data_IF_848752551836
#
_entry.id   IF_848752551836
#
_cell.length_a   1.000
_cell.length_b   1.000
_cell.length_c   1.000
_cell.angle_alpha   90.00
_cell.angle_beta   90.00
_cell.angle_gamma   90.00
#
_symmetry.space_group_name_H-M   'P 1'
#
loop_
_entity.id
_entity.type
_entity.pdbx_description
1 polymer ?
#
# COMPACT_ATOMS: atom_id res chain seq x y z
N UNK A 1 3.47 -17.57 30.56
CA UNK A 1 4.41 -16.94 31.12
C UNK A 1 3.07 -15.93 31.80
N UNK A 2 2.77 -16.52 33.43
CA UNK A 2 1.60 -15.42 33.71
C UNK A 2 2.19 -14.50 34.19
N UNK A 3 1.23 -13.20 34.33
CA UNK A 3 2.20 -11.91 34.84
C UNK A 3 1.29 -11.86 35.75
N UNK A 4 2.02 -11.76 36.91
CA UNK A 4 1.93 -11.25 38.56
C UNK A 4 1.02 -10.02 38.41
N UNK A 5 -0.02 -9.86 39.68
CA UNK A 5 -0.66 -8.62 39.77
C UNK A 5 0.12 -7.75 40.21
N UNK A 6 1.04 -7.78 40.22
CA UNK A 6 2.13 -6.64 40.71
C UNK A 6 2.59 -5.66 39.45
N UNK A 7 2.83 -6.39 38.15
CA UNK A 7 3.21 -5.82 37.15
C UNK A 7 1.75 -5.11 36.32
N UNK A 8 0.51 -5.55 36.42
CA UNK A 8 -0.57 -4.54 36.19
C UNK A 8 -0.39 -2.99 36.71
N UNK A 9 -0.27 -3.38 38.33
CA UNK A 9 -0.74 -1.84 38.79
C UNK A 9 0.62 -1.19 38.91
N UNK A 10 1.63 -1.50 38.68
CA UNK A 10 3.01 -0.57 38.20
C UNK A 10 2.71 -0.08 36.40
N UNK A 11 2.17 -0.96 35.95
CA UNK A 11 1.30 0.19 34.42
C UNK A 11 0.26 0.63 34.92
N UNK A 12 -0.44 0.56 35.49
CA UNK A 12 -1.76 1.31 35.54
C UNK A 12 -1.52 2.71 36.67
N UNK A 13 -0.63 2.83 37.69
CA UNK A 13 -0.16 3.66 38.40
C UNK A 13 0.71 4.83 37.15
N UNK A 14 1.45 4.23 36.42
CA UNK A 14 2.03 5.06 35.35
C UNK A 14 1.39 5.81 34.47
N UNK A 15 -0.25 5.52 34.32
CA UNK A 15 -0.97 5.74 33.35
C UNK A 15 -1.90 6.63 34.20
N UNK A 16 -2.00 7.08 35.33
CA UNK A 16 -2.81 8.34 35.98
C UNK A 16 -1.62 9.78 35.31
N UNK A 17 -0.61 9.76 35.24
CA UNK A 17 -0.29 11.52 35.40
C UNK A 17 -0.08 12.11 33.98
N UNK A 18 -1.11 11.53 32.53
CA UNK A 18 -1.01 11.76 31.19
C UNK A 18 -2.54 11.64 30.79
N UNK A 19 -3.13 12.67 30.96
CA UNK A 19 -4.82 12.23 30.75
C UNK A 19 -5.30 12.50 29.26
N UNK A 20 -4.27 12.71 28.12
CA UNK A 20 -4.78 12.92 26.84
C UNK A 20 -4.19 11.40 25.76
N UNK A 21 -3.09 10.65 26.55
CA UNK A 21 -3.23 9.65 26.05
C UNK A 21 -3.62 8.10 26.53
N UNK A 22 -4.41 8.53 26.95
CA UNK A 22 -4.94 6.99 28.04
C UNK A 22 -6.75 6.68 27.27
N UNK A 23 -7.15 7.57 25.97
CA UNK A 23 -8.44 6.80 25.75
C UNK A 23 -8.01 5.82 24.64
N UNK A 24 -6.83 5.90 23.94
CA UNK A 24 -6.45 4.83 23.14
C UNK A 24 -5.93 3.66 23.38
N UNK A 25 -5.37 3.77 24.58
CA UNK A 25 -4.82 2.55 25.45
C UNK A 25 -5.60 1.66 25.87
N UNK A 26 -6.88 2.09 26.35
CA UNK A 26 -8.18 1.51 27.05
C UNK A 26 -8.79 0.42 25.97
N UNK A 27 -8.63 1.14 24.93
CA UNK A 27 -9.33 0.39 23.43
C UNK A 27 -8.20 -0.71 23.04
N UNK A 28 -6.97 -0.55 23.07
CA UNK A 28 -6.12 -1.53 22.88
C UNK A 28 -6.30 -3.00 24.00
N UNK A 29 -6.44 -2.12 25.36
CA UNK A 29 -6.24 -3.44 26.45
C UNK A 29 -7.30 -4.24 26.32
N UNK A 30 -8.48 -3.60 26.18
CA UNK A 30 -9.81 -4.04 25.83
C UNK A 30 -10.10 -5.46 24.76
N UNK A 31 -9.27 -4.93 23.78
CA UNK A 31 -8.76 -5.89 22.61
C UNK A 31 -7.85 -7.00 23.10
N UNK A 32 -7.12 -6.74 23.92
CA UNK A 32 -6.35 -8.00 24.32
C UNK A 32 -6.85 -8.77 25.51
N UNK A 33 -7.52 -8.48 26.16
CA UNK A 33 -8.48 -8.84 27.38
C UNK A 33 -9.75 -9.76 26.82
N UNK A 34 -9.75 -9.51 25.70
CA UNK A 34 -11.32 -10.13 24.94
C UNK A 34 -10.60 -11.25 24.48
N UNK A 35 -9.16 -11.31 23.64
CA UNK A 35 -9.05 -12.10 23.25
C UNK A 35 -8.28 -13.78 23.63
N UNK A 36 -8.22 -13.26 25.06
CA UNK A 36 -7.50 -14.33 26.18
C UNK A 36 -8.86 -15.29 27.14
N UNK A 37 -9.92 -14.65 27.26
CA UNK A 37 -10.63 -15.53 27.79
C UNK A 37 -11.99 -16.32 27.19
N UNK A 38 -11.73 -16.38 25.48
CA UNK A 38 -12.57 -17.57 25.05
C UNK A 38 -11.77 -18.80 24.94
N UNK A 39 -11.05 -19.12 25.67
CA UNK A 39 -10.69 -20.69 25.24
C UNK A 39 -10.85 -21.34 26.64
N UNK A 40 -12.30 -21.69 27.40
CA UNK A 40 -12.78 -23.01 27.90
C UNK A 40 -14.03 -22.96 28.12
N UNK A 41 -15.29 -23.10 27.35
CA UNK A 41 -16.56 -23.68 28.14
C UNK A 41 -17.07 -24.12 26.60
N UNK A 42 -17.16 -25.89 26.67
CA UNK A 42 -17.91 -26.24 26.66
C UNK A 42 -20.04 -26.47 26.24
N UNK A 43 -20.38 -26.00 24.85
CA UNK A 43 -21.65 -26.72 24.97
C UNK A 43 -22.72 -25.71 25.14
N UNK A 44 -22.74 -24.84 23.91
CA UNK A 44 -24.09 -24.78 23.80
C UNK A 44 -24.55 -25.07 22.31
N UNK A 45 -25.54 -25.59 21.85
CA UNK A 45 -26.46 -26.19 20.48
C UNK A 45 -27.36 -24.97 20.14
N UNK A 46 -26.99 -24.40 18.47
CA UNK A 46 -28.08 -23.96 17.58
C UNK A 46 -27.75 -22.37 17.49
N UNK A 47 -27.41 -21.95 17.05
CA UNK A 47 -27.71 -20.64 15.98
C UNK A 47 -26.44 -20.19 15.17
N UNK A 48 -26.52 -21.08 13.94
CA UNK A 48 -26.25 -20.83 12.75
C UNK A 48 -26.60 -19.52 12.28
N UNK A 49 -26.09 -18.31 12.78
CA UNK A 49 -26.27 -16.73 12.00
C UNK A 49 -25.56 -17.28 10.71
N UNK A 50 -25.98 -17.25 9.88
CA UNK A 50 -25.08 -17.77 8.32
C UNK A 50 -25.02 -15.65 8.14
N UNK A 51 -23.76 -15.62 8.92
CA UNK A 51 -22.97 -14.33 7.86
C UNK A 51 -23.04 -14.40 6.21
N UNK A 52 -24.00 -13.49 5.91
CA UNK A 52 -23.91 -13.88 4.37
C UNK A 52 -22.27 -13.03 3.83
N UNK A 53 -22.05 -13.79 2.68
CA UNK A 53 -20.85 -14.18 2.34
C UNK A 53 -20.11 -12.89 2.08
N UNK A 54 -21.60 -11.48 2.07
CA UNK A 54 -21.18 -10.34 1.55
C UNK A 54 -20.28 -9.26 2.29
N UNK A 55 -20.61 -10.06 3.90
CA UNK A 55 -19.70 -9.02 5.26
C UNK A 55 -18.59 -9.28 5.33
N UNK A 56 -17.78 -10.46 5.32
CA UNK A 56 -16.98 -11.05 4.97
C UNK A 56 -15.97 -10.64 3.93
N UNK A 57 -16.46 -10.23 2.99
CA UNK A 57 -15.40 -9.59 1.79
C UNK A 57 -15.42 -8.08 1.69
N UNK A 58 -16.09 -7.56 2.62
CA UNK A 58 -16.23 -5.99 2.86
C UNK A 58 -14.95 -5.75 3.75
N UNK A 59 -14.81 -6.18 5.19
CA UNK A 59 -13.69 -6.58 5.95
C UNK A 59 -12.41 -7.00 5.64
N UNK A 60 -12.46 -7.39 4.14
CA UNK A 60 -11.19 -7.63 3.96
C UNK A 60 -10.30 -6.63 2.84
N UNK A 61 -11.40 -5.79 2.37
CA UNK A 61 -10.90 -4.38 1.42
C UNK A 61 -9.86 -3.13 2.65
N UNK A 62 -8.58 -3.26 2.04
CA UNK A 62 -7.97 -1.93 2.70
C UNK A 62 -8.00 -0.54 2.00
N UNK A 63 -8.17 -0.66 0.62
CA UNK A 63 -8.86 0.26 -0.66
C UNK A 63 -10.11 -0.05 -0.84
N UNK A 64 -11.44 1.06 -1.27
CA UNK A 64 -12.02 1.01 -2.27
C UNK A 64 -12.41 2.47 -2.94
N UNK A 65 -12.56 2.16 -4.02
CA UNK A 65 -13.07 3.59 -5.10
C UNK A 65 -14.29 2.79 -5.76
N UNK A 66 -14.80 4.20 -5.62
CA UNK A 66 -16.59 3.92 -6.41
C UNK A 66 -16.32 4.99 -7.33
N UNK A 67 -16.74 4.67 -8.52
CA UNK A 67 -17.03 6.05 -9.61
C UNK A 67 -16.39 7.02 -9.46
N UNK A 68 -15.01 6.62 -9.54
CA UNK A 68 -13.77 7.70 -9.22
C UNK A 68 -13.34 8.42 -11.05
N UNK A 69 -13.54 9.42 -10.53
CA UNK A 69 -13.53 10.33 -12.32
C UNK A 69 -12.37 11.61 -12.24
N UNK A 70 -11.98 11.72 -13.01
CA UNK A 70 -10.87 12.93 -12.61
C UNK A 70 -10.84 13.64 -14.65
N UNK A 71 -11.05 14.90 -14.69
CA UNK A 71 -11.57 15.44 -15.72
C UNK A 71 -10.44 16.65 -15.18
N UNK A 72 -9.34 17.05 -16.41
CA UNK A 72 -8.70 17.92 -16.91
C UNK A 72 -9.17 18.81 -18.07
N UNK A 73 -9.70 19.89 -17.58
CA UNK A 73 -10.21 20.82 -18.47
C UNK A 73 -10.53 20.42 -19.92
N UNK A 74 -11.65 19.58 -19.68
CA UNK A 74 -12.83 18.73 -20.39
C UNK A 74 -12.26 17.38 -21.00
N UNK A 75 -10.75 17.43 -21.00
CA UNK A 75 -10.40 15.54 -20.88
C UNK A 75 -10.61 14.86 -19.91
N UNK A 76 -11.53 13.64 -20.53
CA UNK A 76 -11.19 13.01 -19.10
C UNK A 76 -10.29 11.51 -19.20
N UNK A 77 -9.70 11.72 -18.17
CA UNK A 77 -8.28 11.54 -17.71
C UNK A 77 -8.83 9.94 -17.30
N UNK A 78 -9.53 9.68 -15.91
CA UNK A 78 -10.61 8.90 -15.68
C UNK A 78 -11.70 8.66 -15.41
N UNK A 79 -12.37 7.79 -15.37
CA UNK A 79 -13.82 7.34 -15.95
C UNK A 79 -14.68 6.57 -15.44
N UNK A 80 -15.46 6.97 -14.09
CA UNK A 80 -15.95 5.88 -13.56
C UNK A 80 -15.35 4.62 -13.16
N UNK A 81 -14.11 4.78 -12.19
CA UNK A 81 -13.03 3.69 -11.74
C UNK A 81 -13.57 3.41 -10.36
N UNK A 82 -14.09 2.04 -10.32
CA UNK A 82 -14.14 1.71 -9.15
C UNK A 82 -13.37 0.38 -8.29
N UNK A 83 -12.46 0.38 -7.86
CA UNK A 83 -11.35 -0.38 -7.77
C UNK A 83 -11.55 -0.99 -5.93
N UNK A 84 -11.31 -2.40 -6.02
CA UNK A 84 -11.34 -3.49 -4.64
C UNK A 84 -10.04 -3.32 -4.44
N UNK A 85 -9.23 -3.10 -3.48
CA UNK A 85 -7.72 -3.81 -3.06
C UNK A 85 -8.03 -4.59 -1.11
N UNK A 86 -7.63 -5.62 -1.82
CA UNK A 86 -7.45 -6.78 -0.92
C UNK A 86 -6.20 -6.46 0.57
N UNK A 87 -6.73 -6.55 1.48
CA UNK A 87 -5.47 -6.24 2.40
C UNK A 87 -4.23 -7.73 2.50
N UNK A 88 -3.49 -7.36 2.90
CA UNK A 88 -1.75 -8.06 2.81
C UNK A 88 -1.73 -8.99 1.21
N UNK A 89 -2.08 -8.23 0.59
CA UNK A 89 -1.94 -8.54 -1.32
C UNK A 89 -1.28 -7.25 -2.16
N UNK A 90 -0.74 -7.91 -3.34
CA UNK A 90 0.21 -7.25 -3.99
C UNK A 90 -1.03 -7.13 -5.30
N UNK A 91 -1.88 -5.65 -5.60
CA UNK A 91 -1.93 -5.59 -6.49
C UNK A 91 -1.62 -4.52 -7.73
N UNK A 92 -1.94 -5.11 -9.27
CA UNK A 92 -1.43 -4.80 -10.37
C UNK A 92 -2.50 -3.59 -10.96
N UNK A 93 -1.84 -2.44 -11.12
CA UNK A 93 -2.95 -1.79 -12.00
C UNK A 93 -2.17 -1.16 -13.43
N UNK A 94 -2.81 -2.09 -14.65
CA UNK A 94 -2.21 -2.36 -15.48
C UNK A 94 -2.86 -1.53 -16.36
N UNK A 95 -1.91 -1.13 -17.75
CA UNK A 95 -2.50 -0.22 -18.64
C UNK A 95 -1.71 0.32 -19.55
N UNK A 96 -1.71 0.52 -20.98
CA UNK A 96 -0.44 1.43 -21.50
C UNK A 96 -0.38 2.63 -21.08
N UNK A 97 0.29 3.16 -21.83
CA UNK A 97 1.04 4.73 -21.22
C UNK A 97 -0.20 5.41 -21.60
N UNK A 98 -0.29 6.52 -20.50
CA UNK A 98 -1.69 7.23 -21.03
C UNK A 98 -3.04 7.10 -20.06
N UNK A 99 -3.31 5.33 -20.10
CA UNK A 99 -4.32 5.08 -19.89
C UNK A 99 -5.25 5.54 -18.52
N UNK A 100 -4.10 6.45 -17.59
CA UNK A 100 -4.74 7.09 -16.50
C UNK A 100 -4.29 6.54 -15.44
N UNK A 101 -3.35 5.29 -15.50
CA UNK A 101 -2.68 4.90 -13.99
C UNK A 101 -2.29 5.85 -13.11
N UNK A 102 -1.48 6.40 -13.55
CA UNK A 102 -0.75 7.40 -12.42
C UNK A 102 -1.54 8.49 -11.79
N UNK A 103 -2.51 9.05 -12.58
CA UNK A 103 -3.88 10.06 -12.12
C UNK A 103 -4.73 9.35 -11.41
N UNK A 104 -5.02 7.95 -11.16
CA UNK A 104 -5.72 6.92 -10.16
C UNK A 104 -4.58 6.96 -8.98
N UNK A 105 -3.20 6.79 -9.19
CA UNK A 105 -2.30 6.64 -7.64
C UNK A 105 -2.16 8.00 -7.47
N UNK A 106 -2.18 9.12 -8.04
CA UNK A 106 -2.23 10.53 -7.51
C UNK A 106 -3.32 10.66 -6.55
N UNK A 107 -4.71 10.42 -7.24
CA UNK A 107 -5.81 10.40 -6.51
C UNK A 107 -6.14 9.69 -5.39
N UNK A 108 -5.11 8.46 -5.39
CA UNK A 108 -5.33 7.96 -4.06
C UNK A 108 -4.48 8.39 -2.99
N UNK A 109 -3.11 8.77 -3.52
CA UNK A 109 -2.19 9.80 -2.28
C UNK A 109 -2.22 10.85 -2.03
N UNK A 110 -3.70 11.33 -2.51
CA UNK A 110 -4.14 12.66 -2.24
C UNK A 110 -3.33 13.98 -3.09
N UNK A 111 -2.51 13.52 -4.04
CA UNK A 111 -1.91 14.67 -4.80
C UNK A 111 -2.93 15.70 -5.67
N UNK A 112 -3.75 14.29 -6.13
CA UNK A 112 -4.53 15.25 -7.23
C UNK A 112 -6.34 14.87 -6.61
N UNK A 113 -6.94 15.82 -6.48
CA UNK A 113 -8.29 15.76 -6.21
C UNK A 113 -8.98 15.07 -7.37
N UNK A 114 -10.12 13.93 -6.84
CA UNK A 114 -11.11 13.25 -7.93
C UNK A 114 -12.14 14.72 -8.07
N UNK A 115 -12.34 14.54 -9.66
CA UNK A 115 -13.74 15.41 -9.89
C UNK A 115 -14.71 15.21 -9.30
N UNK A 116 -14.99 13.47 -9.31
CA UNK A 116 -16.40 12.98 -8.56
C UNK A 116 -15.93 11.41 -7.94
N UNK A 117 -17.10 10.87 -7.72
CA UNK A 117 -16.78 9.63 -7.38
C UNK A 117 -16.42 10.04 -5.37
N UNK A 118 -15.77 8.43 -4.91
CA UNK A 118 -15.48 8.27 -3.45
C UNK A 118 -14.05 7.39 -3.58
N UNK A 119 -13.54 7.49 -2.90
CA UNK A 119 -12.25 6.47 -1.90
C UNK A 119 -12.87 6.17 -0.66
N UNK A 120 -12.16 5.17 -0.22
CA UNK A 120 -12.75 4.44 1.19
C UNK A 120 -11.12 4.04 1.18
N UNK A 121 -10.69 4.10 2.31
CA UNK A 121 -9.58 3.48 3.56
C UNK A 121 -9.83 3.27 4.61
N UNK A 122 -9.40 1.68 4.97
CA UNK A 122 -9.91 0.86 5.79
C UNK A 122 -11.35 0.94 6.56
N UNK A 123 -12.20 0.97 5.72
CA UNK A 123 -13.76 0.37 5.79
C UNK A 123 -13.97 2.11 6.09
N UNK A 124 -13.53 3.54 5.78
CA UNK A 124 -14.01 4.47 5.93
C UNK A 124 -13.90 5.53 5.30
N UNK A 125 -14.85 7.00 4.50
CA UNK A 125 -14.05 7.55 4.08
C UNK A 125 -12.69 8.21 3.71
N UNK A 126 -12.03 8.10 2.69
CA UNK A 126 -10.75 8.65 3.08
C UNK A 126 -10.33 10.04 3.46
N UNK A 127 -9.49 10.38 4.09
CA UNK A 127 -9.52 11.77 5.02
C UNK A 127 -7.58 12.14 4.48
N UNK A 128 -7.12 13.20 4.79
CA UNK A 128 -6.24 13.30 5.06
C UNK A 128 -5.12 13.02 6.23
N UNK A 129 -6.05 12.26 7.12
CA UNK A 129 -4.69 11.93 8.30
C UNK A 129 -4.31 10.52 7.67
N UNK A 130 -5.56 10.07 6.94
CA UNK A 130 -4.59 8.70 6.22
C UNK A 130 -3.63 8.17 6.17
N UNK A 131 -2.67 9.55 5.11
CA UNK A 131 -1.53 9.61 4.66
C UNK A 131 -0.43 9.02 5.74
N UNK A 132 -1.11 8.79 7.12
CA UNK A 132 0.10 8.73 7.91
C UNK A 132 0.36 7.26 7.89
N UNK A 133 -1.19 6.08 6.93
CA UNK A 133 -0.96 4.67 6.77
C UNK A 133 -0.56 4.34 5.58
N UNK A 134 -0.43 5.42 4.49
CA UNK A 134 -0.30 5.27 2.93
C UNK A 134 1.57 5.87 2.86
N UNK A 135 2.21 4.72 2.23
CA UNK A 135 3.65 5.13 2.35
C UNK A 135 3.13 4.70 -0.15
N UNK A 136 3.84 6.29 -0.30
CA UNK A 136 4.14 6.16 -1.89
C UNK A 136 5.34 6.67 -2.33
N UNK A 137 5.24 6.06 -3.64
CA UNK A 137 6.50 6.56 -4.73
C UNK A 137 5.86 6.30 -5.80
N UNK A 138 5.75 7.66 -5.88
CA UNK A 138 5.05 8.04 -7.56
C UNK A 138 5.60 9.33 -8.80
N UNK A 139 6.06 8.25 -9.82
CA UNK A 139 7.18 9.21 -10.80
C UNK A 139 8.69 8.69 -10.20
N UNK A 140 9.54 9.21 -9.85
CA UNK A 140 10.89 9.69 -9.62
C UNK A 140 10.94 9.53 -8.14
N UNK A 141 11.86 8.88 -7.28
CA UNK A 141 11.98 8.88 -5.79
C UNK A 141 12.53 10.42 -5.75
N UNK A 142 12.06 11.41 -4.76
CA UNK A 142 12.46 12.41 -4.27
C UNK A 142 13.73 12.71 -3.49
N UNK A 143 15.06 12.01 -3.91
CA UNK A 143 16.12 12.45 -3.59
C UNK A 143 17.20 13.43 -3.44
N UNK A 144 17.53 13.92 -2.51
CA UNK A 144 18.61 14.91 -2.36
C UNK A 144 20.06 13.81 -2.88
N UNK A 145 20.45 14.14 -3.83
CA UNK A 145 21.31 13.69 -4.54
C UNK A 145 22.94 13.95 -3.66
N UNK A 146 23.17 15.09 -2.62
CA UNK A 146 24.49 15.15 -2.40
C UNK A 146 24.31 15.02 -0.67
N UNK A 147 23.28 13.77 -0.57
CA UNK A 147 23.03 13.18 1.03
C UNK A 147 23.10 11.54 0.72
N UNK A 148 23.77 10.87 1.81
CA UNK A 148 23.61 9.74 1.68
C UNK A 148 22.46 9.07 1.88
N UNK A 149 22.30 7.52 1.62
CA UNK A 149 20.78 7.12 2.26
C UNK A 149 20.68 7.30 3.42
N UNK A 150 21.29 7.11 4.38
CA UNK A 150 20.78 7.68 5.98
C UNK A 150 20.36 9.03 6.36
N UNK A 151 21.16 9.99 5.64
CA UNK A 151 20.71 11.29 5.43
C UNK A 151 19.62 11.84 5.21
N UNK A 152 19.41 10.97 3.92
CA UNK A 152 18.00 11.48 3.22
C UNK A 152 17.08 10.75 3.86
N UNK A 153 17.16 9.53 4.74
CA UNK A 153 15.99 9.34 5.95
C UNK A 153 15.77 10.09 7.05
N UNK A 154 16.85 10.80 7.59
CA UNK A 154 17.34 11.58 8.66
C UNK A 154 16.49 12.52 8.00
N UNK A 155 16.39 13.26 7.30
CA UNK A 155 15.54 14.39 7.11
C UNK A 155 14.26 14.26 6.88
N UNK A 156 13.72 12.97 6.58
CA UNK A 156 12.08 12.60 6.74
C UNK A 156 11.90 12.55 8.33
N UNK A 157 13.02 11.78 8.93
CA UNK A 157 12.59 11.38 10.48
C UNK A 157 12.05 12.46 11.27
N UNK A 158 13.40 13.35 10.84
CA UNK A 158 13.46 14.69 11.70
C UNK A 158 11.86 15.45 11.51
N UNK A 159 11.25 15.42 10.04
CA UNK A 159 10.15 16.12 9.59
C UNK A 159 9.00 15.34 10.08
N UNK A 160 9.35 13.95 10.35
CA UNK A 160 7.69 13.49 10.73
C UNK A 160 8.14 13.05 12.51
N UNK A 161 9.21 13.64 12.99
CA UNK A 161 9.11 13.06 14.29
C UNK A 161 9.39 11.91 14.77
N UNK A 162 9.88 11.02 13.86
CA UNK A 162 10.07 9.11 13.98
C UNK A 162 11.63 9.18 14.99
N UNK A 163 11.68 8.22 15.31
CA UNK A 163 12.82 7.88 15.80
C UNK A 163 14.19 7.35 15.19
N UNK A 164 15.12 7.29 14.91
CA UNK A 164 16.26 7.71 14.01
C UNK A 164 16.75 5.64 13.99
N UNK A 165 15.66 5.28 15.08
CA UNK A 165 16.24 3.46 14.96
C UNK A 165 15.62 3.12 13.74
N UNK A 166 14.42 3.86 13.14
CA UNK A 166 13.54 3.11 11.77
C UNK A 166 14.60 3.77 10.27
N UNK A 167 15.26 4.24 10.87
CA UNK A 167 16.34 4.58 9.53
C UNK A 167 17.25 3.45 9.14
N UNK A 168 17.37 2.90 10.17
CA UNK A 168 17.76 1.27 10.47
C UNK A 168 17.23 0.18 10.20
N UNK A 169 16.70 0.30 10.00
CA UNK A 169 14.93 -0.89 9.99
C UNK A 169 14.63 -0.45 8.08
N UNK A 170 14.16 0.45 7.93
CA UNK A 170 13.77 0.29 6.68
C UNK A 170 15.03 0.44 5.63
N UNK A 171 16.36 0.86 5.43
CA UNK A 171 17.56 0.45 5.54
C UNK A 171 17.92 -0.78 5.36
N UNK A 172 17.34 -1.79 5.84
CA UNK A 172 17.70 -3.16 6.33
C UNK A 172 16.88 -3.81 5.06
N UNK A 173 15.26 -3.32 5.40
CA UNK A 173 14.02 -3.69 4.45
C UNK A 173 14.54 -3.39 2.82
N UNK A 174 15.16 -2.48 2.83
CA UNK A 174 15.23 -1.88 0.99
C UNK A 174 16.94 -2.92 0.56
N UNK A 175 17.89 -3.75 1.45
CA UNK A 175 19.30 -3.71 1.49
C UNK A 175 19.58 -2.53 1.24
N UNK A 176 19.89 -1.99 1.97
CA UNK A 176 21.13 -0.42 1.49
C UNK A 176 22.03 -0.10 2.57
N UNK A 177 21.76 -1.08 3.53
CA UNK A 177 22.87 -1.00 4.83
C UNK A 177 24.33 -0.77 4.58
N UNK A 178 24.60 -0.94 3.65
CA UNK A 178 26.40 -1.14 3.13
C UNK A 178 26.43 -0.14 2.33
N UNK A 179 25.65 1.17 2.00
CA UNK A 179 25.64 2.13 0.96
C UNK A 179 27.04 2.82 1.44
N UNK A 180 27.60 3.08 2.74
CA UNK A 180 27.99 3.61 3.93
C UNK A 180 28.08 5.44 3.42
N UNK A 181 29.58 5.90 2.99
CA UNK A 181 29.71 7.19 2.68
C UNK A 181 28.86 8.20 1.36
N UNK A 182 28.55 6.78 0.26
CA UNK A 182 28.10 6.41 -0.76
C UNK A 182 26.85 7.86 -0.78
N UNK A 183 26.89 9.06 -1.52
CA UNK A 183 25.71 9.98 -1.66
C UNK A 183 24.61 9.15 -3.05
N UNK A 184 23.30 9.58 -3.04
CA UNK A 184 22.53 9.60 -3.59
C UNK A 184 22.50 9.41 -5.07
N UNK A 185 23.40 10.83 -5.28
CA UNK A 185 23.55 11.03 -7.08
C UNK A 185 24.60 9.78 -7.56
N UNK A 186 25.40 8.97 -6.76
CA UNK A 186 26.07 8.07 -7.09
C UNK A 186 25.40 6.53 -7.10
N UNK A 187 23.88 6.86 -6.63
CA UNK A 187 23.30 5.23 -6.96
C UNK A 187 22.84 4.89 -8.35
N UNK A 188 22.73 3.35 -8.47
CA UNK A 188 22.43 2.95 -9.40
C UNK A 188 20.81 3.34 -9.26
N UNK A 189 20.55 3.58 -11.08
CA UNK A 189 18.78 3.41 -10.48
C UNK A 189 17.69 2.70 -9.29
N UNK A 190 17.85 1.48 -9.67
CA UNK A 190 17.81 0.54 -8.88
C UNK A 190 17.79 0.60 -7.32
N UNK A 191 18.89 1.14 -6.80
CA UNK A 191 19.50 1.84 -5.53
C UNK A 191 18.50 2.88 -5.05
N UNK A 192 18.41 3.82 -6.48
CA UNK A 192 17.75 5.42 -6.09
C UNK A 192 16.34 4.80 -5.92
N UNK A 193 15.45 3.75 -6.62
CA UNK A 193 14.06 3.63 -6.39
C UNK A 193 14.09 2.47 -4.79
N UNK A 194 14.96 1.85 -4.53
CA UNK A 194 14.79 0.94 -3.18
C UNK A 194 15.01 2.17 -1.95
N UNK A 195 15.50 3.38 -2.03
CA UNK A 195 15.84 4.54 -1.38
C UNK A 195 14.75 5.34 -1.29
N UNK A 196 14.43 5.20 -2.64
CA UNK A 196 12.40 6.10 -2.70
C UNK A 196 11.15 5.29 -2.03
N UNK A 197 11.23 3.60 -1.80
CA UNK A 197 10.90 2.57 -0.93
C UNK A 197 11.40 3.14 0.34
N UNK A 198 12.26 2.91 0.74
CA UNK A 198 12.74 2.98 2.17
C UNK A 198 11.77 4.56 2.36
N UNK A 199 11.97 5.43 1.98
CA UNK A 199 11.05 6.76 2.59
C UNK A 199 9.62 6.53 2.81
N UNK A 200 8.93 5.93 1.53
CA UNK A 200 8.10 5.50 1.83
C UNK A 200 7.63 4.45 2.63
N UNK A 201 8.57 3.84 3.35
CA UNK A 201 8.32 2.67 4.65
C UNK A 201 8.28 3.17 6.05
N UNK A 202 8.83 4.61 5.95
CA UNK A 202 9.20 5.03 7.55
C UNK A 202 7.90 5.51 8.70
N UNK A 203 6.94 5.33 7.88
CA UNK A 203 6.06 5.39 8.67
C UNK A 203 5.37 4.63 9.06
N UNK A 204 5.81 3.26 8.78
CA UNK A 204 5.10 1.78 8.57
C UNK A 204 3.69 1.59 7.89
N UNK A 205 3.60 2.14 7.04
CA UNK A 205 2.69 2.05 6.36
C UNK A 205 1.68 0.76 6.40
N UNK A 206 -0.02 0.90 5.88
CA UNK A 206 -0.22 -0.32 5.75
C UNK A 206 -0.82 -0.62 4.27
N UNK A 207 -0.96 0.70 3.46
CA UNK A 207 -0.40 0.30 1.94
C UNK A 207 0.45 1.05 1.40
N UNK A 208 1.58 0.59 0.51
CA UNK A 208 2.36 1.09 -0.35
C UNK A 208 1.93 1.03 -1.57
N UNK A 209 2.23 2.00 -2.43
CA UNK A 209 1.86 2.71 -3.71
C UNK A 209 2.99 3.07 -5.02
N UNK A 210 3.35 2.60 -5.37
CA UNK A 210 4.01 2.32 -6.12
C UNK A 210 3.89 2.36 -7.72
N UNK A 211 4.28 3.64 -8.24
CA UNK A 211 3.95 3.85 -10.00
C UNK A 211 5.24 3.56 -10.66
N UNK A 212 4.80 3.24 -11.85
CA UNK A 212 6.01 2.14 -12.54
C UNK A 212 7.18 1.70 -11.76
N UNK A 213 7.64 0.95 -10.79
CA UNK A 213 8.73 1.01 -10.04
C UNK A 213 9.98 -0.03 -10.24
N UNK A 214 9.38 -0.84 -11.57
CA UNK A 214 10.66 -1.61 -12.15
C UNK A 214 11.10 -0.97 -13.48
N UNK A 215 10.81 1.03 -13.96
CA UNK A 215 10.94 0.71 -14.98
C UNK A 215 12.49 1.39 -15.47
N UNK A 216 13.03 1.27 -16.33
CA UNK A 216 14.34 1.92 -16.63
C UNK A 216 15.71 1.15 -15.76
N UNK A 217 14.88 -0.50 -14.65
CA UNK A 217 15.91 -1.20 -14.05
C UNK A 217 16.46 -2.25 -15.39
N UNK A 218 18.20 -2.47 -14.35
CA UNK A 218 18.24 -3.94 -15.54
C UNK A 218 17.59 -5.22 -15.08
N UNK A 219 17.14 -5.87 -15.42
CA UNK A 219 17.10 -7.96 -15.50
C UNK A 219 17.14 -8.31 -13.99
N UNK A 220 18.86 -8.03 -13.38
CA UNK A 220 18.94 -8.11 -11.92
C UNK A 220 18.29 -6.96 -11.07
N UNK A 221 18.04 -5.64 -11.02
CA UNK A 221 17.55 -5.12 -10.37
C UNK A 221 15.99 -5.35 -10.20
N UNK A 222 15.01 -5.60 -11.45
CA UNK A 222 13.84 -5.99 -11.70
C UNK A 222 13.72 -7.06 -10.24
N UNK A 223 14.74 -7.95 -10.64
CA UNK A 223 13.99 -9.49 -9.90
C UNK A 223 14.41 -9.08 -8.30
N UNK A 224 15.21 -8.53 -8.06
CA UNK A 224 15.74 -7.79 -6.82
C UNK A 224 14.09 -6.99 -5.95
N UNK A 225 14.23 -6.32 -6.90
CA UNK A 225 12.84 -5.41 -6.78
C UNK A 225 11.63 -6.26 -6.57
N UNK A 226 11.53 -7.18 -7.24
CA UNK A 226 10.34 -8.14 -7.49
C UNK A 226 10.00 -8.66 -5.67
N UNK A 227 11.03 -9.18 -5.62
CA UNK A 227 11.33 -10.05 -4.61
C UNK A 227 11.15 -9.19 -3.42
N UNK A 228 11.73 -7.97 -3.34
CA UNK A 228 11.38 -7.20 -1.98
C UNK A 228 10.03 -6.54 -2.30
N UNK A 229 9.06 -6.70 -3.02
CA UNK A 229 7.63 -5.93 -3.50
C UNK A 229 7.02 -7.80 -2.99
N UNK A 230 6.91 -8.74 -3.12
CA UNK A 230 6.75 -10.00 -2.99
C UNK A 230 6.73 -9.92 -0.84
N UNK A 231 7.82 -9.45 -0.50
CA UNK A 231 7.75 -9.68 1.08
C UNK A 231 7.17 -9.01 1.80
N UNK A 232 6.57 -7.81 1.08
CA UNK A 232 5.57 -6.96 2.09
C UNK A 232 3.76 -6.86 2.17
N UNK A 233 3.60 -8.71 2.06
CA UNK A 233 2.03 -8.93 2.49
C UNK A 233 2.58 -9.65 3.52
N UNK A 234 3.28 -10.41 3.44
CA UNK A 234 3.42 -11.23 4.73
C UNK A 234 4.05 -10.42 6.19
N UNK A 235 4.62 -8.73 5.98
CA UNK A 235 4.84 -8.30 6.65
C UNK A 235 3.17 -7.26 7.13
N UNK A 236 2.47 -7.47 6.38
CA UNK A 236 1.40 -7.06 6.57
C UNK A 236 1.15 -5.64 5.68
N UNK A 237 1.59 -5.45 4.95
CA UNK A 237 1.83 -4.11 3.73
C UNK A 237 0.85 -4.73 2.45
N UNK A 238 0.21 -4.07 2.29
CA UNK A 238 -0.81 -4.12 1.13
C UNK A 238 -0.02 -3.43 0.20
N UNK A 239 0.85 -3.93 -0.60
CA UNK A 239 0.74 -3.17 -2.38
C UNK A 239 0.15 -2.64 -3.33
N UNK A 240 0.21 -1.61 -3.95
CA UNK A 240 -0.30 -1.10 -5.23
C UNK A 240 0.22 -1.03 -6.23
N UNK A 241 0.54 -1.36 -7.10
CA UNK A 241 1.58 -1.16 -8.54
C UNK A 241 1.51 -1.15 -9.06
N UNK A 242 1.72 -0.11 -10.47
CA UNK A 242 1.07 0.48 -11.64
C UNK A 242 2.38 -0.53 -12.51
N UNK A 243 1.92 -0.73 -13.54
CA UNK A 243 3.36 -1.14 -15.12
C UNK A 243 2.05 -1.02 -16.26
N UNK A 244 2.78 -1.15 -17.66
CA UNK A 244 2.76 -1.42 -18.52
C UNK A 244 3.47 -2.66 -19.05
N UNK A 245 4.39 -3.60 -18.36
CA UNK A 245 5.04 -4.65 -18.48
C UNK A 245 4.47 -5.94 -17.56
N UNK A 246 3.68 -6.54 -18.86
CA UNK A 246 2.96 -7.71 -17.82
C UNK A 246 3.90 -9.06 -17.74
N UNK A 247 4.71 -9.38 -18.57
CA UNK A 247 5.24 -10.51 -18.01
C UNK A 247 6.52 -9.85 -16.47
N UNK A 248 6.60 -8.56 -15.92
CA UNK A 248 7.15 -8.46 -14.67
C UNK A 248 6.02 -8.54 -13.62
N UNK A 249 4.67 -7.93 -13.81
CA UNK A 249 3.82 -7.86 -13.00
C UNK A 249 2.92 -9.27 -12.89
N UNK A 250 2.82 -10.21 -13.72
CA UNK A 250 2.15 -11.28 -13.38
C UNK A 250 2.74 -12.03 -12.47
N UNK A 251 4.16 -12.27 -11.88
CA UNK A 251 5.21 -13.05 -11.24
C UNK A 251 4.68 -12.40 -9.91
N UNK A 252 4.05 -11.23 -9.43
CA UNK A 252 4.11 -10.88 -8.61
C UNK A 252 2.84 -10.38 -7.40
N UNK A 253 2.13 -10.09 -8.75
CA UNK A 253 0.65 -9.83 -8.24
C UNK A 253 -0.56 -10.93 -7.97
N UNK A 254 -1.18 -10.77 -6.87
CA UNK A 254 -2.68 -11.79 -6.51
C UNK A 254 -3.42 -11.32 -7.52
N UNK A 255 -4.19 -9.73 -7.71
CA UNK A 255 -4.85 -9.39 -8.09
C UNK A 255 -4.66 -8.22 -9.28
N UNK A 256 -5.60 -7.95 -9.85
CA UNK A 256 -4.57 -7.04 -11.31
C UNK A 256 -6.72 -6.55 -11.88
N UNK A 257 -6.17 -4.86 -11.73
CA UNK A 257 -6.94 -4.21 -12.79
C UNK A 257 -6.18 -3.71 -13.78
N UNK A 258 -7.27 -3.20 -14.81
CA UNK A 258 -6.67 -3.21 -16.50
C UNK A 258 -7.48 -1.97 -16.74
N UNK A 259 -6.52 -1.08 -16.83
CA UNK A 259 -7.14 0.11 -17.44
C UNK A 259 -6.58 0.29 -19.06
N UNK A 260 -7.88 1.19 -19.48
CA UNK A 260 -7.41 1.49 -20.73
C UNK A 260 -8.66 2.77 -21.36
N UNK A 261 -7.70 3.85 -22.05
CA UNK A 261 -8.55 5.22 -22.09
C UNK A 261 -9.31 5.93 -21.28
N UNK A 262 -8.79 5.92 -19.44
CA UNK A 262 -9.77 5.91 -18.47
C UNK A 262 -10.41 5.38 -17.83
N UNK A 263 -10.89 3.99 -18.27
CA UNK A 263 -12.14 3.18 -18.10
C UNK A 263 -11.07 1.75 -17.67
N UNK A 264 -11.99 1.42 -16.62
CA UNK A 264 -11.80 -0.31 -15.76
C UNK A 264 -12.10 -1.17 -16.42
N UNK A 265 -11.41 -2.00 -17.40
CA UNK A 265 -11.81 -2.95 -18.80
C UNK A 265 -12.03 -4.32 -17.62
N UNK A 266 -11.63 -4.44 -16.75
CA UNK A 266 -10.77 -5.54 -15.93
C UNK A 266 -10.86 -5.45 -14.68
N UNK A 267 -11.22 -6.47 -13.61
CA UNK A 267 -11.02 -6.70 -12.14
C UNK A 267 -10.49 -7.55 -11.67
N UNK A 268 -10.13 -8.64 -11.08
CA UNK A 268 -10.02 -9.69 -11.10
C UNK A 268 -8.74 -10.31 -10.38
N UNK A 269 -8.82 -11.39 -10.00
CA UNK A 269 -7.52 -12.47 -9.01
C UNK A 269 -6.57 -13.02 -10.19
N UNK A 270 -5.44 -13.26 -10.17
CA UNK A 270 -4.90 -13.78 -11.26
C UNK A 270 -4.40 -15.52 -11.01
N UNK A 271 -5.34 -16.06 -11.50
CA UNK A 271 -5.11 -17.43 -11.92
C UNK A 271 -3.79 -18.22 -12.31
N UNK A 272 -3.61 -19.31 -11.68
CA UNK A 272 -2.13 -19.82 -12.38
C UNK A 272 -2.73 -20.37 -13.49
N UNK A 273 -1.98 -19.96 -14.65
CA UNK A 273 -2.10 -20.48 -16.32
C UNK A 273 -3.15 -19.73 -16.89
N UNK A 274 -3.54 -18.35 -16.14
CA UNK A 274 -4.06 -17.59 -16.74
C UNK A 274 -3.13 -16.25 -18.10
N UNK A 275 -3.78 -16.44 -18.86
CA UNK A 275 -2.97 -15.45 -20.11
C UNK A 275 -3.24 -14.32 -19.27
N UNK A 276 -2.56 -13.66 -18.97
CA UNK A 276 -2.55 -12.00 -18.90
C UNK A 276 -2.62 -11.17 -20.09
N UNK A 277 -1.76 -11.48 -21.24
CA UNK A 277 -1.18 -10.49 -22.40
C UNK A 277 -2.67 -10.65 -23.22
N UNK A 278 -3.40 -11.55 -23.30
CA UNK A 278 -4.57 -12.23 -24.07
C UNK A 278 -5.56 -11.28 -23.51
N UNK A 279 -5.69 -11.33 -22.31
CA UNK A 279 -6.48 -10.54 -21.08
C UNK A 279 -6.96 -8.72 -21.60
N UNK A 280 -5.08 -8.72 -21.50
CA UNK A 280 -4.64 -6.90 -21.47
C UNK A 280 -5.07 -6.40 -22.94
N UNK A 281 -4.91 -7.08 -23.93
CA UNK A 281 -5.07 -7.05 -25.26
C UNK A 281 -6.54 -6.93 -25.59
N UNK A 282 -7.07 -7.54 -25.01
CA UNK A 282 -8.79 -7.56 -25.40
C UNK A 282 -9.60 -6.58 -24.14
N UNK A 283 -9.11 -6.12 -23.47
CA UNK A 283 -9.32 -4.81 -22.62
C UNK A 283 -9.27 -3.84 -24.00
N UNK A 284 -7.61 -3.52 -23.59
CA UNK A 284 -6.89 -2.50 -24.53
C UNK A 284 -7.76 -2.30 -25.94
N UNK A 285 -8.34 -3.30 -26.49
CA UNK A 285 -8.71 -3.21 -27.95
C UNK A 285 -10.32 -2.69 -27.90
N UNK A 286 -10.79 -3.34 -26.77
CA UNK A 286 -12.33 -2.92 -26.36
C UNK A 286 -12.18 -1.39 -26.39
N UNK A 287 -11.35 -0.86 -25.22
CA UNK A 287 -11.67 0.17 -24.51
C UNK A 287 -10.47 1.07 -25.01
N UNK A 288 -9.87 0.75 -26.17
CA UNK A 288 -8.94 2.22 -26.75
C UNK A 288 -9.27 2.50 -28.42
N UNK A 289 -10.79 2.33 -28.14
CA UNK A 289 -10.62 2.64 -29.87
C UNK A 289 -11.81 4.11 -29.39
N UNK A 290 -11.91 4.59 -28.45
CA UNK A 290 -12.84 5.84 -27.84
C UNK A 290 -11.90 6.85 -27.94
N UNK A 291 -10.45 6.43 -27.44
CA UNK A 291 -9.31 8.10 -27.33
C UNK A 291 -8.68 8.31 -28.57
N UNK A 292 -9.20 8.66 -29.38
CA UNK A 292 -7.96 8.91 -30.60
C UNK A 292 -9.09 9.55 -31.89
#
# INVERSE_FOLDING_TARGET
MKLNGEHIRFVLDGLRENTTRVRNIKQYLRAILFSGIFMKSSKLPGMLSVKSKKGLDYMDMILKTTDLCKNFKGQMAVNNVSLNIRRNSVYGLLGPNGAGKSTILKMLTGILRPTSGSIEFDGHPWKRNDLEHIGALIEMPPLYENLTAYENLKVRTTLLGLDDARINEVLQIVQLTNTGKKRAGQFSLGMKQRLGIAIALLNSPQLLILDEPTNGLDPLGIEELRELIRSFPCKGITVILSSHILSEVQQIVDHVGIIAGGVLGYEGELRAGEDLEQLFMDVVRRNGKEGY
#
